data_IF_489128897380
#
_entry.id   IF_489128897380
#
_cell.length_a   1.000
_cell.length_b   1.000
_cell.length_c   1.000
_cell.angle_alpha   90.00
_cell.angle_beta   90.00
_cell.angle_gamma   90.00
#
_symmetry.space_group_name_H-M   'P 1'
#
loop_
_entity.id
_entity.type
_entity.pdbx_description
1 polymer ?
#
# COMPACT_ATOMS: atom_id res chain seq x y z
N UNK A 1 13.92 -3.52 5.36
CA UNK A 1 13.21 -3.72 6.71
C UNK A 1 14.00 -2.20 7.38
N UNK A 2 13.21 -1.26 7.99
CA UNK A 2 13.91 -0.18 8.59
C UNK A 2 15.05 -0.43 9.58
N UNK A 3 15.02 -2.06 9.95
CA UNK A 3 15.96 -1.99 11.06
C UNK A 3 17.08 -2.68 10.30
N UNK A 4 18.07 -2.78 10.76
CA UNK A 4 19.12 -3.76 10.70
C UNK A 4 19.28 -4.75 11.43
N UNK A 5 20.25 -6.06 10.81
CA UNK A 5 20.01 -6.88 11.41
C UNK A 5 20.82 -6.97 12.81
N UNK A 6 19.50 -7.40 14.30
CA UNK A 6 20.44 -7.84 15.55
C UNK A 6 21.02 -9.04 15.56
N UNK A 7 22.30 -9.53 15.92
CA UNK A 7 22.75 -10.25 16.38
C UNK A 7 22.54 -10.90 18.18
N UNK A 8 22.26 -10.98 18.23
CA UNK A 8 22.05 -11.48 19.90
C UNK A 8 22.58 -12.76 20.01
N UNK A 9 23.69 -12.77 21.47
CA UNK A 9 24.44 -13.86 21.73
C UNK A 9 23.92 -14.33 22.79
N UNK A 10 23.63 -16.22 23.08
CA UNK A 10 23.15 -17.13 23.79
C UNK A 10 24.25 -16.95 25.21
N UNK A 11 23.62 -17.10 26.36
CA UNK A 11 24.50 -17.47 27.19
C UNK A 11 23.97 -18.62 28.47
N UNK A 12 24.84 -19.18 29.27
CA UNK A 12 24.21 -20.27 29.99
C UNK A 12 23.42 -20.11 31.33
N UNK A 13 22.35 -18.36 31.33
CA UNK A 13 22.44 -18.15 32.52
C UNK A 13 20.42 -18.69 31.77
N UNK A 14 19.95 -19.16 32.71
CA UNK A 14 18.17 -19.83 32.64
C UNK A 14 17.53 -18.37 32.56
N UNK A 15 16.15 -18.34 31.49
CA UNK A 15 15.78 -17.13 31.77
C UNK A 15 16.07 -15.89 31.11
N UNK A 16 17.20 -15.89 31.03
CA UNK A 16 18.21 -14.43 30.16
C UNK A 16 17.40 -14.07 28.82
N UNK A 17 17.24 -12.58 29.62
CA UNK A 17 16.01 -11.80 28.47
C UNK A 17 17.22 -11.01 27.67
N UNK A 18 17.15 -10.66 26.61
CA UNK A 18 18.03 -9.54 25.88
C UNK A 18 17.02 -8.77 25.08
N UNK A 19 16.56 -7.73 25.81
CA UNK A 19 15.56 -6.37 25.16
C UNK A 19 16.56 -5.92 23.95
N UNK A 20 15.54 -6.47 22.59
CA UNK A 20 16.30 -5.47 21.39
C UNK A 20 14.73 -4.18 21.03
N UNK A 21 15.23 -3.41 20.43
CA UNK A 21 14.79 -2.00 20.37
C UNK A 21 14.42 -2.08 18.94
N UNK A 22 13.53 -2.04 18.07
CA UNK A 22 13.13 -2.08 16.87
C UNK A 22 12.47 -0.51 16.37
N UNK A 23 12.86 0.36 15.28
CA UNK A 23 12.48 1.20 14.98
C UNK A 23 11.01 0.86 14.16
N UNK A 24 9.70 1.45 14.46
CA UNK A 24 8.55 1.14 14.24
C UNK A 24 8.56 2.64 12.49
N UNK A 25 8.20 2.15 11.82
CA UNK A 25 7.72 3.73 10.78
C UNK A 25 6.61 3.97 11.51
N UNK A 26 6.61 5.64 11.10
CA UNK A 26 5.40 6.48 11.89
C UNK A 26 5.03 6.69 10.60
N UNK A 27 3.37 6.95 10.80
CA UNK A 27 2.61 7.68 9.81
C UNK A 27 3.19 8.98 8.59
N UNK A 28 3.64 10.05 9.70
CA UNK A 28 4.58 11.01 9.73
C UNK A 28 5.72 11.17 8.15
N UNK A 29 6.31 9.76 8.66
CA UNK A 29 7.81 9.81 8.12
C UNK A 29 7.23 9.43 6.09
N UNK A 30 6.41 8.55 6.47
CA UNK A 30 6.12 7.94 4.77
C UNK A 30 4.79 8.83 4.40
N UNK A 31 4.28 9.64 4.86
CA UNK A 31 3.47 10.77 4.87
C UNK A 31 4.15 11.92 4.04
N UNK A 32 5.69 12.61 4.47
CA UNK A 32 6.65 13.44 4.39
C UNK A 32 7.48 12.89 2.50
N UNK A 33 7.51 11.33 3.20
CA UNK A 33 8.24 10.72 1.95
C UNK A 33 7.59 10.50 0.34
N UNK A 34 6.42 10.53 0.58
CA UNK A 34 5.49 10.33 -0.63
C UNK A 34 5.91 11.04 -1.54
N UNK A 35 5.87 10.84 -2.62
CA UNK A 35 6.64 11.39 -4.07
C UNK A 35 5.53 12.19 -5.20
N UNK A 36 5.31 13.53 -4.69
CA UNK A 36 5.15 14.69 -5.97
C UNK A 36 5.10 14.42 -7.23
N UNK A 37 4.64 13.33 -7.61
CA UNK A 37 5.48 13.01 -9.03
C UNK A 37 5.09 11.46 -9.51
N UNK A 38 5.05 11.13 -10.67
CA UNK A 38 5.09 10.07 -10.93
C UNK A 38 7.01 9.60 -11.19
N UNK A 39 7.11 8.60 -10.16
CA UNK A 39 8.55 8.33 -10.28
C UNK A 39 9.38 7.22 -11.20
N UNK A 40 8.41 6.64 -12.04
CA UNK A 40 8.84 5.66 -12.71
C UNK A 40 8.48 6.39 -14.16
N UNK A 41 9.32 6.93 -14.97
CA UNK A 41 9.64 7.29 -16.40
C UNK A 41 8.75 6.30 -17.58
N UNK A 42 7.84 5.25 -18.11
CA UNK A 42 7.55 4.51 -18.45
C UNK A 42 6.03 4.50 -18.95
N UNK A 43 5.87 4.80 -19.90
CA UNK A 43 4.36 4.50 -20.71
C UNK A 43 3.36 3.29 -20.20
N UNK A 44 4.43 1.79 -20.39
CA UNK A 44 3.43 0.92 -19.56
C UNK A 44 2.53 1.18 -18.36
N UNK A 45 3.48 1.77 -17.67
CA UNK A 45 2.77 2.16 -16.24
C UNK A 45 2.33 3.74 -16.06
N UNK A 46 0.74 3.77 -16.79
CA UNK A 46 0.20 4.77 -16.44
C UNK A 46 -0.61 5.16 -15.30
N UNK A 47 -0.65 3.81 -14.49
CA UNK A 47 -1.18 4.12 -13.11
C UNK A 47 -0.03 3.93 -12.49
N UNK A 48 0.68 4.76 -11.27
CA UNK A 48 1.66 4.50 -10.84
C UNK A 48 1.37 4.70 -8.90
N UNK A 49 0.21 4.15 -8.78
CA UNK A 49 -0.27 4.34 -7.33
C UNK A 49 0.61 3.38 -6.47
N UNK A 50 0.41 2.33 -6.89
CA UNK A 50 1.87 1.27 -6.38
C UNK A 50 3.19 1.53 -6.52
N UNK A 51 3.45 2.42 -7.33
CA UNK A 51 5.21 2.38 -7.46
C UNK A 51 5.28 3.76 -6.48
N UNK A 52 4.56 4.62 -6.31
CA UNK A 52 4.77 5.63 -5.68
C UNK A 52 4.41 4.97 -3.85
N UNK A 53 3.50 4.48 -3.53
CA UNK A 53 3.93 4.12 -2.22
C UNK A 53 4.92 3.23 -2.11
N UNK A 54 5.77 2.33 -3.21
CA UNK A 54 6.77 1.68 -3.15
C UNK A 54 7.91 2.73 -2.94
N UNK A 55 7.80 3.68 -3.67
CA UNK A 55 8.69 4.70 -3.33
C UNK A 55 9.16 5.39 -1.89
N UNK A 56 8.20 5.63 -1.50
CA UNK A 56 7.58 5.98 -0.19
C UNK A 56 8.18 5.06 0.84
N UNK A 57 8.21 3.73 0.53
CA UNK A 57 8.47 2.49 1.48
C UNK A 57 10.23 2.89 1.10
N UNK A 58 10.74 2.78 0.54
CA UNK A 58 12.45 2.86 -0.19
C UNK A 58 12.80 4.15 0.33
N UNK A 59 11.86 5.15 0.66
CA UNK A 59 12.59 6.27 1.35
C UNK A 59 13.01 6.57 2.58
N UNK A 60 11.61 5.38 3.45
CA UNK A 60 11.61 5.05 4.75
C UNK A 60 12.58 4.00 5.34
N UNK A 61 13.45 3.07 4.67
CA UNK A 61 14.15 1.90 4.34
C UNK A 61 13.36 1.13 4.32
N UNK A 62 12.39 0.91 3.74
CA UNK A 62 11.49 -0.23 3.08
C UNK A 62 11.47 -1.03 2.04
N UNK A 63 12.52 -1.70 1.78
CA UNK A 63 13.15 -2.02 0.71
C UNK A 63 12.31 -2.55 -0.15
N UNK A 64 10.62 -3.60 0.76
CA UNK A 64 10.20 -5.14 0.14
C UNK A 64 10.93 -5.70 -0.81
N UNK A 65 11.84 -6.44 -0.04
CA UNK A 65 12.81 -7.35 -0.99
C UNK A 65 11.72 -8.42 -0.40
N UNK A 66 10.96 -8.84 0.30
CA UNK A 66 9.48 -10.14 0.58
C UNK A 66 8.54 -10.25 -0.45
N UNK A 67 8.41 -8.67 -1.31
CA UNK A 67 7.63 -8.68 -2.44
C UNK A 67 7.97 -9.34 -3.26
N UNK A 68 7.82 -10.63 -3.88
CA UNK A 68 7.77 -11.80 -4.10
C UNK A 68 6.82 -12.94 -4.75
N UNK A 69 6.88 -13.62 -5.91
CA UNK A 69 6.06 -14.49 -6.00
C UNK A 69 5.82 -15.64 -4.96
N UNK A 70 6.76 -15.92 -4.12
CA UNK A 70 7.08 -16.53 -2.97
C UNK A 70 5.58 -16.38 -1.44
N UNK A 71 5.67 -15.44 -1.98
CA UNK A 71 4.63 -14.67 -0.46
C UNK A 71 3.84 -13.92 -0.98
N UNK A 72 3.62 -13.11 -2.48
CA UNK A 72 2.74 -12.78 -3.46
C UNK A 72 2.32 -13.60 -4.28
N UNK A 73 0.90 -13.85 -4.15
CA UNK A 73 0.24 -14.55 -5.70
C UNK A 73 -0.22 -13.53 -6.66
N UNK A 74 -0.08 -14.04 -7.85
CA UNK A 74 -0.62 -13.20 -9.02
C UNK A 74 -2.15 -12.73 -9.30
N UNK A 75 -2.53 -11.74 -9.07
CA UNK A 75 -4.03 -11.62 -9.19
C UNK A 75 -4.78 -11.30 -10.62
N UNK A 76 -5.45 -11.28 -10.37
CA UNK A 76 -6.73 -10.74 -11.92
C UNK A 76 -6.04 -11.62 -13.26
N UNK A 77 -5.81 -13.02 -12.96
CA UNK A 77 -5.57 -13.76 -13.68
C UNK A 77 -4.22 -13.82 -14.55
N UNK A 78 -3.36 -13.07 -13.67
CA UNK A 78 -1.89 -12.76 -14.17
C UNK A 78 -1.29 -13.87 -13.95
N UNK A 79 -0.26 -13.79 -15.25
CA UNK A 79 0.88 -15.06 -14.79
C UNK A 79 2.02 -14.95 -14.18
N UNK A 80 2.03 -13.52 -13.58
CA UNK A 80 3.21 -13.42 -12.91
C UNK A 80 2.71 -11.71 -11.89
N UNK A 81 3.13 -12.00 -10.51
CA UNK A 81 3.00 -10.85 -9.97
C UNK A 81 3.77 -9.22 -10.91
N UNK A 82 3.03 -8.25 -10.09
CA UNK A 82 2.97 -6.82 -10.95
C UNK A 82 4.49 -6.28 -10.06
N UNK A 83 5.67 -6.60 -10.74
CA UNK A 83 6.79 -6.03 -9.83
C UNK A 83 8.03 -5.55 -11.16
N UNK A 84 8.95 -4.82 -10.64
CA UNK A 84 9.85 -3.72 -11.29
C UNK A 84 10.95 -3.62 -10.01
N UNK A 85 12.09 -3.30 -10.20
CA UNK A 85 13.29 -3.16 -10.26
C UNK A 85 13.17 -1.56 -10.18
N UNK A 86 13.63 -0.94 -9.26
CA UNK A 86 13.35 0.93 -9.39
C UNK A 86 14.78 1.18 -8.44
N UNK A 87 15.72 1.78 -9.56
CA UNK A 87 16.90 1.93 -8.07
C UNK A 87 17.27 0.51 -7.65
N UNK A 88 16.93 -0.82 -7.96
CA UNK A 88 18.11 -2.04 -7.38
C UNK A 88 16.76 -2.75 -6.15
N UNK A 89 15.62 -1.77 -6.25
CA UNK A 89 14.98 -2.32 -5.12
C UNK A 89 13.28 -3.13 -5.76
N UNK A 90 12.72 -3.58 -5.09
CA UNK A 90 11.62 -4.28 -5.40
C UNK A 90 10.38 -3.02 -4.76
N UNK A 91 9.65 -2.99 -5.87
CA UNK A 91 8.64 -1.96 -6.52
C UNK A 91 7.18 -2.74 -7.22
N UNK A 92 6.05 -2.49 -6.29
CA UNK A 92 5.08 -3.01 -6.74
C UNK A 92 4.96 -2.37 -7.84
N UNK A 93 4.31 -2.43 -8.39
CA UNK A 93 3.22 -2.21 -10.13
C UNK A 93 1.30 -2.05 -9.70
N UNK A 94 0.64 -3.17 -8.72
CA UNK A 94 -0.50 -3.50 -9.41
C UNK A 94 -0.84 -3.46 -7.56
N UNK A 95 -2.10 -2.35 -7.35
CA UNK A 95 -2.69 -2.09 -5.87
C UNK A 95 -2.90 -2.95 -5.16
N UNK A 96 -3.49 -3.97 -5.71
CA UNK A 96 -4.04 -4.97 -4.78
C UNK A 96 -3.16 -6.12 -4.41
N UNK A 97 -2.33 -6.41 -5.34
CA UNK A 97 -0.95 -7.29 -4.77
C UNK A 97 0.12 -6.44 -4.00
N UNK A 98 0.07 -5.32 -3.77
CA UNK A 98 0.70 -4.40 -2.44
C UNK A 98 -0.06 -4.87 -1.34
N UNK A 99 -1.47 -4.54 -1.43
CA UNK A 99 -2.17 -4.45 -0.14
C UNK A 99 -2.26 -6.46 -0.05
N UNK A 100 -2.03 -7.23 -0.61
CA UNK A 100 -1.99 -8.31 -0.27
C UNK A 100 -0.42 -8.43 0.40
N UNK A 101 0.46 -8.11 0.35
CA UNK A 101 1.79 -7.85 0.42
C UNK A 101 1.87 -7.49 2.05
N UNK A 102 0.82 -6.22 1.94
CA UNK A 102 0.55 -5.54 3.46
C UNK A 102 0.12 -6.24 4.49
N UNK A 103 -1.11 -7.02 4.39
CA UNK A 103 -1.24 -8.05 5.19
C UNK A 103 -0.68 -9.02 5.71
N UNK A 104 1.03 -8.99 5.30
CA UNK A 104 1.69 -10.27 5.51
C UNK A 104 2.77 -9.45 6.76
N UNK A 105 1.96 -7.98 7.45
CA UNK A 105 3.01 -7.06 8.06
C UNK A 105 4.30 -6.67 8.28
N UNK A 106 4.86 -6.63 6.82
CA UNK A 106 6.07 -6.78 6.39
C UNK A 106 7.14 -5.69 7.04
N UNK A 107 6.86 -4.41 7.87
CA UNK A 107 7.63 -3.48 8.46
C UNK A 107 6.83 -3.50 10.02
N UNK A 108 7.94 -3.02 11.02
CA UNK A 108 7.21 -2.77 12.18
C UNK A 108 6.76 -1.08 11.95
N UNK A 109 5.08 -1.00 12.86
CA UNK A 109 4.45 0.35 12.67
C UNK A 109 3.10 0.07 11.96
N UNK A 110 3.23 -1.04 11.02
CA UNK A 110 2.00 -1.43 10.07
C UNK A 110 0.85 -1.72 10.82
N UNK A 111 0.01 -1.45 10.98
CA UNK A 111 -1.22 -2.30 11.73
C UNK A 111 -1.81 -3.79 10.76
N UNK A 112 -2.88 -4.44 11.69
CA UNK A 112 -3.43 -4.98 10.99
C UNK A 112 -4.12 -4.96 9.50
N UNK A 113 -4.76 -5.53 8.62
CA UNK A 113 -5.57 -5.12 7.71
C UNK A 113 -7.10 -5.11 8.03
N UNK A 114 -7.47 -4.09 8.06
CA UNK A 114 -9.39 -3.34 8.33
C UNK A 114 -9.76 -4.04 7.34
N UNK A 115 -11.13 -4.84 6.89
CA UNK A 115 -12.25 -4.50 5.79
C UNK A 115 -12.94 -3.77 6.36
N UNK A 116 -12.94 -2.01 5.40
CA UNK A 116 -13.65 -0.99 6.01
C UNK A 116 -14.92 -1.02 4.84
N UNK A 117 -15.13 -2.16 4.13
CA UNK A 117 -16.15 -2.16 3.04
C UNK A 117 -17.27 -1.67 3.35
N UNK A 118 -18.01 -0.71 2.78
CA UNK A 118 -19.45 0.18 3.07
C UNK A 118 -19.37 1.44 2.25
N UNK A 119 -20.34 2.00 1.91
CA UNK A 119 -20.59 3.36 1.53
C UNK A 119 -20.08 4.18 2.75
N UNK A 120 -19.97 3.39 4.12
CA UNK A 120 -19.83 4.42 5.06
C UNK A 120 -18.26 4.03 5.74
N UNK A 121 -17.05 3.58 4.73
CA UNK A 121 -15.34 3.37 4.69
C UNK A 121 -14.92 4.83 5.44
N UNK A 122 -15.92 5.51 4.72
CA UNK A 122 -14.90 6.81 4.88
C UNK A 122 -15.24 7.58 7.09
N UNK A 123 -16.03 6.70 7.07
CA UNK A 123 -16.52 7.15 8.59
C UNK A 123 -16.11 6.49 9.63
N UNK A 124 -15.27 5.10 9.13
CA UNK A 124 -14.65 4.17 10.11
C UNK A 124 -13.24 4.61 9.85
N UNK A 125 -12.83 5.34 9.02
CA UNK A 125 -11.37 5.53 9.00
C UNK A 125 -11.30 7.08 9.47
N UNK A 126 -12.24 8.03 9.58
CA UNK A 126 -11.87 9.30 9.86
C UNK A 126 -11.30 9.53 11.35
N UNK A 127 -10.52 10.79 11.12
CA UNK A 127 -9.25 10.93 11.83
C UNK A 127 -8.21 9.77 12.84
N UNK A 128 -8.20 8.84 11.52
CA UNK A 128 -7.15 7.82 11.62
C UNK A 128 -6.08 8.01 10.17
N UNK A 129 -5.00 7.75 10.73
CA UNK A 129 -3.36 7.87 9.82
C UNK A 129 -3.33 6.33 9.51
N UNK A 130 -3.13 6.02 7.83
CA UNK A 130 -2.35 5.01 7.59
C UNK A 130 -2.44 4.99 6.05
N UNK A 131 -2.82 3.33 5.71
CA UNK A 131 -2.26 3.19 4.32
C UNK A 131 -4.03 2.82 3.90
N UNK A 132 -4.79 3.04 3.12
CA UNK A 132 -5.94 2.57 1.95
C UNK A 132 -5.95 2.02 1.03
N UNK A 133 -6.20 0.72 0.70
CA UNK A 133 -6.34 -0.22 -0.55
C UNK A 133 -7.83 0.09 -0.85
N UNK A 134 -8.45 0.82 -2.20
CA UNK A 134 -9.55 -0.11 -2.90
C UNK A 134 -9.16 -0.88 -3.72
N UNK A 135 -9.95 -1.85 -4.01
CA UNK A 135 -10.21 -3.01 -5.26
C UNK A 135 -11.39 -3.11 -5.76
N UNK A 136 -11.10 -4.07 -6.54
CA UNK A 136 -12.17 -3.84 -7.80
C UNK A 136 -13.46 -3.51 -7.97
N UNK A 137 -12.86 -2.07 -8.45
CA UNK A 137 -14.13 -0.80 -8.75
C UNK A 137 -14.17 -0.52 -10.21
N UNK A 138 -13.15 -1.06 -10.94
CA UNK A 138 -12.60 -0.80 -12.36
C UNK A 138 -11.96 -2.37 -13.16
N UNK A 139 -12.72 -2.39 -14.12
CA UNK A 139 -12.09 -3.53 -15.37
C UNK A 139 -10.80 -3.32 -15.87
N UNK A 140 -9.49 -4.36 -15.31
CA UNK A 140 -8.41 -3.80 -16.65
C UNK A 140 -9.16 -4.76 -18.09
N UNK A 141 -7.95 -4.56 -19.14
CA UNK A 141 -8.05 -4.92 -20.58
C UNK A 141 -7.51 -6.24 -20.24
N UNK A 142 -9.03 -7.00 -20.67
CA UNK A 142 -9.21 -8.65 -20.89
C UNK A 142 -9.96 -9.12 -19.59
N UNK A 143 -10.34 -8.05 -18.71
CA UNK A 143 -11.37 -8.75 -17.24
C UNK A 143 -12.50 -8.13 -17.80
N UNK A 144 -13.40 -8.98 -16.87
CA UNK A 144 -15.04 -9.15 -16.93
C UNK A 144 -15.53 -8.11 -15.85
N UNK A 145 -16.77 -7.67 -15.40
CA UNK A 145 -17.12 -7.12 -14.01
C UNK A 145 -16.96 -7.75 -13.06
N UNK A 146 -17.57 -9.45 -13.07
CA UNK A 146 -17.03 -10.10 -11.99
C UNK A 146 -15.72 -10.39 -11.70
N UNK A 147 -15.02 -10.03 -12.57
CA UNK A 147 -13.35 -10.15 -11.92
C UNK A 147 -12.67 -9.02 -12.26
N UNK A 148 -13.22 -7.79 -11.85
CA UNK A 148 -12.66 -6.87 -11.84
C UNK A 148 -11.59 -6.39 -10.84
N UNK A 149 -10.27 -6.22 -11.10
CA UNK A 149 -8.74 -6.85 -10.51
C UNK A 149 -8.19 -4.88 -10.16
N UNK A 150 -9.01 -4.11 -11.01
CA UNK A 150 -8.59 -2.58 -10.66
C UNK A 150 -9.01 -1.80 -9.41
N UNK A 151 -7.47 -0.92 -8.82
CA UNK A 151 -7.92 -0.98 -7.70
C UNK A 151 -7.01 0.45 -7.48
N UNK A 152 -6.83 1.07 -6.42
CA UNK A 152 -6.11 2.29 -5.65
C UNK A 152 -5.32 1.76 -4.27
N UNK A 153 -3.99 2.52 -4.19
CA UNK A 153 -3.35 2.33 -3.00
C UNK A 153 -2.89 3.76 -2.34
N UNK A 154 -3.00 4.43 -1.64
CA UNK A 154 -2.59 5.59 -0.81
C UNK A 154 -2.55 5.63 0.39
N UNK A 155 -1.79 6.50 1.32
CA UNK A 155 -1.51 7.14 2.52
C UNK A 155 -3.18 7.82 2.86
N UNK A 156 -3.85 7.59 3.86
CA UNK A 156 -4.48 8.47 4.17
C UNK A 156 -4.45 9.13 5.80
N UNK A 157 -4.73 10.43 5.73
CA UNK A 157 -3.96 11.27 6.75
C UNK A 157 -5.12 11.31 7.79
N UNK A 158 -6.22 10.60 7.90
CA UNK A 158 -7.45 10.80 9.02
C UNK A 158 -8.21 12.01 8.32
N UNK A 159 -8.72 12.49 6.64
CA UNK A 159 -8.91 13.28 6.15
C UNK A 159 -9.06 13.19 4.67
N UNK A 160 -7.74 13.13 4.40
CA UNK A 160 -7.74 13.21 3.06
C UNK A 160 -6.16 11.78 2.30
N UNK A 161 -6.60 11.56 1.20
CA UNK A 161 -5.31 11.14 0.91
C UNK A 161 -4.32 12.01 0.27
N UNK A 162 -2.68 11.28 0.17
CA UNK A 162 -1.35 12.36 -0.09
C UNK A 162 -1.74 13.26 -1.50
N UNK A 163 -2.51 12.38 -2.61
CA UNK A 163 -2.78 13.20 -3.72
C UNK A 163 -1.60 13.84 -4.67
N UNK A 164 -1.36 12.68 -5.69
CA UNK A 164 -0.67 13.35 -6.82
C UNK A 164 -1.94 12.70 -8.08
N UNK A 165 -2.29 14.15 -8.79
CA UNK A 165 -3.81 13.75 -9.36
C UNK A 165 -5.10 13.55 -9.11
N UNK A 166 -4.56 13.74 -7.77
CA UNK A 166 -6.18 13.02 -6.47
C UNK A 166 -6.14 14.08 -5.78
N UNK A 167 -5.23 15.44 -5.91
CA UNK A 167 -5.51 16.49 -4.76
C UNK A 167 -6.69 17.59 -4.93
N UNK A 168 -6.99 17.60 -6.51
CA UNK A 168 -7.68 18.24 -6.99
C UNK A 168 -9.46 17.50 -7.38
N UNK A 169 -9.22 16.49 -6.98
CA UNK A 169 -10.44 15.16 -7.13
C UNK A 169 -10.92 14.82 -5.40
N UNK A 170 -10.28 13.91 -5.24
CA UNK A 170 -10.61 13.80 -3.55
C UNK A 170 -11.29 15.35 -2.34
N UNK A 171 -10.61 16.90 -2.91
CA UNK A 171 -10.88 17.80 -1.88
C UNK A 171 -12.79 18.33 -2.30
N UNK A 172 -13.36 17.59 -3.96
CA UNK A 172 -14.33 18.09 -4.04
C UNK A 172 -15.79 16.97 -4.62
N UNK A 173 -15.45 15.64 -3.60
CA UNK A 173 -16.54 14.46 -3.45
C UNK A 173 -17.02 14.10 -5.05
N UNK A 174 -16.10 14.34 -6.11
CA UNK A 174 -16.69 14.19 -7.70
C UNK A 174 -17.12 12.30 -7.72
N UNK A 175 -18.15 12.47 -7.92
CA UNK A 175 -18.26 11.33 -8.54
C UNK A 175 -18.71 12.09 -10.01
N UNK A 176 -17.60 11.66 -11.06
CA UNK A 176 -18.18 11.88 -12.42
C UNK A 176 -18.83 10.71 -13.26
N UNK A 177 -20.17 10.67 -13.11
CA UNK A 177 -20.89 9.84 -14.48
C UNK A 177 -20.02 9.66 -15.41
N UNK A 178 -19.87 8.72 -16.09
CA UNK A 178 -19.44 8.40 -16.53
C UNK A 178 -18.25 8.80 -17.60
N UNK A 179 -17.03 8.77 -16.55
CA UNK A 179 -15.75 9.17 -16.95
C UNK A 179 -14.82 8.17 -15.53
N UNK A 180 -15.07 8.34 -14.62
CA UNK A 180 -14.19 7.93 -13.60
C UNK A 180 -14.96 6.89 -11.98
N UNK A 181 -14.42 5.97 -11.61
CA UNK A 181 -15.33 4.89 -11.09
C UNK A 181 -15.64 5.44 -9.79
N UNK A 182 -17.03 5.22 -9.10
CA UNK A 182 -17.09 5.84 -7.46
C UNK A 182 -16.10 4.79 -6.48
N UNK A 183 -15.60 5.43 -5.59
CA UNK A 183 -14.49 4.36 -4.69
C UNK A 183 -15.63 3.70 -3.59
N UNK A 184 -17.05 3.89 -3.47
CA UNK A 184 -17.95 3.19 -2.98
C UNK A 184 -18.29 2.00 -3.62
N UNK A 185 -17.93 1.73 -4.84
CA UNK A 185 -18.18 0.70 -5.74
C UNK A 185 -17.42 -0.21 -5.53
N UNK A 186 -15.95 -0.28 -4.70
CA UNK A 186 -14.80 -1.13 -4.44
C UNK A 186 -15.97 -2.28 -4.01
N UNK A 187 -15.54 -3.54 -4.42
CA UNK A 187 -15.43 -4.70 -3.84
C UNK A 187 -15.15 -4.82 -2.71
N UNK A 188 -14.11 -4.12 -2.11
CA UNK A 188 -13.28 -4.20 -1.30
C UNK A 188 -12.37 -3.07 -0.47
N UNK A 189 -12.25 -2.44 0.55
CA UNK A 189 -11.55 -1.34 0.70
C UNK A 189 -10.76 -1.78 1.88
N UNK A 190 -9.89 -1.84 2.23
CA UNK A 190 -8.43 -2.24 3.04
C UNK A 190 -7.98 -1.32 3.87
N UNK A 191 -7.99 -1.19 5.32
CA UNK A 191 -7.35 -0.39 5.82
C UNK A 191 -6.50 -0.75 6.69
N UNK A 192 -5.13 -0.28 6.70
CA UNK A 192 -4.06 -0.63 7.53
C UNK A 192 -4.17 0.67 8.30
N UNK A 193 -3.89 0.86 9.59
CA UNK A 193 -3.09 1.85 10.44
C UNK A 193 -1.76 2.02 10.73
N UNK A 194 -1.33 3.20 10.69
CA UNK A 194 -0.21 3.75 10.41
C UNK A 194 -0.13 4.94 11.72
N UNK A 195 0.32 5.30 13.32
CA UNK A 195 0.52 6.05 14.17
C UNK A 195 1.78 6.86 13.56
#
# INVERSE_FOLDING_TARGET
MPNSPTTVRTNTTPDSIKVVQLRTVAFKELWDAYPSGNPYDNPAYSNQCAIRMSVAFHRVGIEMKSFSSKLVKPLGGQSSIGRILLNGKATATRANELGAWLRLQPFAGLGRAEDVTGEDWMDRVRGRTGIIMFDGYWIRDGETEGNASGGHIDLWNGEKLTGFGTGLRIRWNIVIPGLWSDFRKSKTIIFFQIK
#
